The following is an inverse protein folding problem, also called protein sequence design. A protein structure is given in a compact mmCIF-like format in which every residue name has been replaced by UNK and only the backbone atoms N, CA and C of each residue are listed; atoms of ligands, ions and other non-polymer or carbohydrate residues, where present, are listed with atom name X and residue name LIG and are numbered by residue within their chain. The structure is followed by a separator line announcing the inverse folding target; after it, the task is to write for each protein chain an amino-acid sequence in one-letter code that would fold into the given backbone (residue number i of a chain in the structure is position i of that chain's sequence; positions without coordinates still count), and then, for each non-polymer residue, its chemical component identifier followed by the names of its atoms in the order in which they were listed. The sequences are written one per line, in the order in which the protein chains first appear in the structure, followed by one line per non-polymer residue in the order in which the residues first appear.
data_IF_196284573898
#
_entry.id   IF_196284573898
#
_cell.length_a   1.000
_cell.length_b   1.000
_cell.length_c   1.000
_cell.angle_alpha   90.00
_cell.angle_beta   90.00
_cell.angle_gamma   90.00
#
_symmetry.space_group_name_H-M   'P 1'
#
loop_
_entity.id
_entity.type
_entity.pdbx_description
1 polymer ?
#
# COMPACT_ATOMS: atom_id res chain seq x y z
N UNK A 1 61.79 50.36 -8.23
CA UNK A 1 60.96 49.18 -8.24
C UNK A 1 60.56 48.44 -7.84
N UNK A 2 61.05 49.02 -6.21
CA UNK A 2 60.61 47.72 -5.41
C UNK A 2 59.20 47.83 -4.51
N UNK A 3 58.52 48.70 -4.76
CA UNK A 3 57.39 49.73 -3.79
C UNK A 3 55.94 48.83 -4.82
N UNK A 4 56.15 48.73 -6.03
CA UNK A 4 54.83 48.64 -6.77
C UNK A 4 54.27 47.03 -6.57
N UNK A 5 54.75 46.24 -6.30
CA UNK A 5 54.89 44.88 -6.04
C UNK A 5 54.36 44.47 -4.92
N UNK A 6 53.89 45.24 -4.02
CA UNK A 6 53.62 44.98 -2.51
C UNK A 6 52.02 45.26 -2.43
N UNK A 7 51.40 46.71 -3.56
CA UNK A 7 50.42 46.92 -3.75
C UNK A 7 49.42 45.69 -4.40
N UNK A 8 49.91 45.46 -5.71
CA UNK A 8 49.78 44.00 -5.94
C UNK A 8 49.23 42.79 -5.32
N UNK A 9 50.60 42.45 -4.82
CA UNK A 9 50.42 41.42 -4.12
C UNK A 9 49.47 41.58 -2.63
N UNK A 10 48.31 42.62 -2.16
CA UNK A 10 48.00 43.20 -1.26
C UNK A 10 46.42 43.09 -2.21
N UNK A 11 46.38 43.60 -3.29
CA UNK A 11 45.25 43.76 -4.20
C UNK A 11 44.64 42.30 -4.53
N UNK A 12 45.87 41.49 -5.46
CA UNK A 12 45.60 39.84 -5.27
C UNK A 12 45.05 39.21 -3.87
N UNK A 13 45.34 39.42 -2.46
CA UNK A 13 45.31 38.91 -1.79
C UNK A 13 43.91 39.16 -1.21
N UNK A 14 43.72 40.00 -1.19
CA UNK A 14 41.86 40.78 -1.04
C UNK A 14 40.95 39.87 -1.73
N UNK A 15 41.39 39.77 -3.36
CA UNK A 15 40.19 38.94 -4.21
C UNK A 15 40.47 37.25 -4.40
N UNK A 16 40.98 36.90 -3.43
CA UNK A 16 41.55 35.40 -3.23
C UNK A 16 40.45 35.16 -1.57
N UNK A 17 40.38 35.79 -0.86
CA UNK A 17 39.36 35.81 0.34
C UNK A 17 37.87 36.66 0.04
N UNK A 18 36.98 36.91 -1.12
CA UNK A 18 35.83 37.46 -1.13
C UNK A 18 34.89 36.48 -1.55
N UNK A 19 35.24 35.05 -1.94
CA UNK A 19 34.49 33.86 -2.41
C UNK A 19 34.42 32.52 -1.39
N UNK A 20 34.09 32.47 -0.47
CA UNK A 20 33.12 31.96 0.26
C UNK A 20 31.95 32.24 0.11
N UNK A 21 31.39 31.62 -0.85
CA UNK A 21 29.43 31.98 -1.51
C UNK A 21 29.47 31.22 -0.41
N UNK A 22 29.07 31.52 1.00
CA UNK A 22 27.53 30.98 1.69
C UNK A 22 26.50 31.07 0.90
N UNK A 23 26.40 29.77 -0.20
CA UNK A 23 25.35 29.64 -0.27
C UNK A 23 24.35 28.93 0.65
N UNK A 24 23.83 29.54 1.26
CA UNK A 24 23.13 29.12 2.10
C UNK A 24 21.64 28.49 1.12
N UNK A 25 21.26 27.09 1.65
CA UNK A 25 20.04 26.67 1.07
C UNK A 25 18.98 27.81 0.76
N UNK A 26 17.55 28.19 -0.02
CA UNK A 26 16.82 29.01 0.28
C UNK A 26 15.87 27.69 0.86
N UNK A 27 15.05 28.24 2.09
CA UNK A 27 14.32 27.83 2.47
C UNK A 27 12.87 27.24 1.75
N UNK A 28 12.72 26.16 2.07
CA UNK A 28 11.47 25.69 1.78
C UNK A 28 10.38 26.64 2.06
N UNK A 29 9.81 26.61 1.07
CA UNK A 29 8.09 27.28 1.23
C UNK A 29 7.02 26.40 0.82
N UNK A 30 5.95 27.11 1.33
CA UNK A 30 4.64 26.33 0.96
C UNK A 30 3.97 26.48 -0.42
N UNK A 31 4.65 27.71 -1.07
CA UNK A 31 4.24 28.37 -2.06
C UNK A 31 2.74 29.08 -2.24
N UNK A 32 1.64 28.44 -2.74
CA UNK A 32 0.15 28.76 -2.44
C UNK A 32 -0.32 27.66 -1.74
N UNK A 33 0.20 26.60 -0.99
CA UNK A 33 -0.49 25.37 0.25
C UNK A 33 -0.53 26.54 1.79
N UNK A 34 -1.25 26.01 2.54
CA UNK A 34 -1.08 26.00 3.88
C UNK A 34 -0.76 24.82 4.75
N UNK A 35 0.38 24.61 4.98
CA UNK A 35 0.15 23.34 5.51
C UNK A 35 -0.22 23.37 7.19
N UNK A 36 -0.34 24.24 7.61
CA UNK A 36 -0.18 24.73 9.07
C UNK A 36 -1.44 23.43 9.62
N UNK A 37 -2.49 22.91 9.30
CA UNK A 37 -3.35 21.88 9.57
C UNK A 37 -3.17 20.93 8.49
N UNK A 38 -2.34 20.02 8.24
CA UNK A 38 -2.85 18.84 7.12
C UNK A 38 -3.38 17.62 7.96
N UNK A 39 -4.36 17.39 6.98
CA UNK A 39 -4.53 15.72 7.27
C UNK A 39 -4.32 14.36 6.24
N UNK A 40 -4.47 13.67 6.64
CA UNK A 40 -4.11 12.27 5.97
C UNK A 40 -5.68 11.25 5.95
N UNK A 41 -5.97 11.57 5.13
CA UNK A 41 -7.68 11.05 5.13
C UNK A 41 -7.14 9.77 3.62
N UNK A 42 -7.47 8.17 4.52
CA UNK A 42 -6.95 6.79 3.25
C UNK A 42 -7.74 5.84 4.54
N UNK A 43 -6.60 4.55 3.99
CA UNK A 43 -7.17 3.05 4.47
C UNK A 43 -5.73 2.94 4.99
N UNK A 44 -5.15 1.43 4.82
CA UNK A 44 -4.10 0.43 5.77
C UNK A 44 -2.73 1.32 5.06
N UNK A 45 -2.66 1.72 3.98
CA UNK A 45 -1.75 2.67 3.28
C UNK A 45 -1.31 3.95 3.96
N UNK A 46 -2.28 4.35 4.49
CA UNK A 46 -2.43 6.01 5.38
C UNK A 46 -2.25 5.92 6.37
N UNK A 47 -2.64 4.89 7.21
CA UNK A 47 -2.21 4.21 8.73
C UNK A 47 -1.02 4.02 8.98
N UNK A 48 -0.11 3.41 7.94
CA UNK A 48 1.33 3.00 8.13
C UNK A 48 1.19 1.50 8.31
N UNK A 49 -0.13 0.72 7.57
CA UNK A 49 -0.24 -0.74 8.00
C UNK A 49 1.23 -1.10 6.89
N UNK A 50 1.57 -2.46 7.58
CA UNK A 50 3.00 -3.04 6.61
C UNK A 50 2.80 -4.41 7.51
N UNK A 51 3.82 -5.07 6.66
CA UNK A 51 4.19 -6.68 7.25
C UNK A 51 2.74 -7.61 7.93
N UNK A 52 1.49 -7.04 7.02
CA UNK A 52 -0.04 -7.57 7.59
C UNK A 52 -0.24 -7.51 8.91
N UNK A 53 -0.20 -6.16 9.31
CA UNK A 53 -0.85 -5.21 10.66
C UNK A 53 -0.61 -4.54 10.75
N UNK A 54 -1.08 -3.25 11.95
CA UNK A 54 -0.72 -1.80 12.22
C UNK A 54 0.00 -2.25 13.55
N UNK A 55 1.17 -1.61 13.28
CA UNK A 55 1.94 -1.19 14.17
C UNK A 55 2.89 0.36 15.05
N UNK A 56 3.77 0.40 15.84
CA UNK A 56 4.02 1.57 16.05
C UNK A 56 5.35 1.86 14.82
N UNK A 57 5.96 1.69 15.01
CA UNK A 57 7.32 1.98 13.83
C UNK A 57 6.93 1.88 12.71
N UNK A 58 5.77 1.44 12.02
CA UNK A 58 5.02 0.93 10.75
C UNK A 58 4.26 2.61 10.59
N UNK A 59 3.77 2.90 11.51
CA UNK A 59 3.05 4.48 11.85
C UNK A 59 3.92 5.28 11.16
N UNK A 60 4.65 5.26 12.02
CA UNK A 60 5.80 6.53 12.13
C UNK A 60 6.89 6.82 10.96
N UNK A 61 6.64 5.49 10.02
CA UNK A 61 7.25 5.29 8.45
C UNK A 61 6.23 5.60 7.82
N UNK A 62 5.07 6.11 7.81
CA UNK A 62 4.12 6.00 6.94
C UNK A 62 3.93 7.05 6.12
N UNK A 63 3.73 7.28 4.82
CA UNK A 63 3.93 8.46 3.96
C UNK A 63 3.61 9.39 4.69
N UNK A 64 2.02 9.72 5.15
CA UNK A 64 2.02 11.07 6.07
C UNK A 64 2.34 11.63 6.78
N UNK A 65 3.26 10.62 7.67
CA UNK A 65 4.39 10.67 8.70
C UNK A 65 5.52 11.86 8.29
N UNK A 66 6.05 10.98 7.10
CA UNK A 66 6.95 11.42 6.38
C UNK A 66 6.70 13.32 4.73
N UNK A 67 5.28 13.24 4.89
CA UNK A 67 4.75 14.60 4.22
C UNK A 67 4.89 15.31 5.52
N UNK A 68 4.28 14.85 6.44
CA UNK A 68 4.55 15.92 7.63
C UNK A 68 5.56 16.71 8.23
N UNK A 69 6.37 15.71 8.25
CA UNK A 69 8.26 16.14 8.46
C UNK A 69 8.56 17.05 7.21
N UNK A 70 8.36 16.86 5.97
CA UNK A 70 8.70 18.04 4.72
C UNK A 70 7.73 19.17 5.19
N UNK A 71 6.45 19.37 5.09
CA UNK A 71 5.96 20.42 5.79
C UNK A 71 6.05 21.06 6.80
N UNK A 72 6.66 20.35 7.94
CA UNK A 72 7.44 21.75 8.81
C UNK A 72 8.31 22.57 8.44
N UNK A 73 8.85 21.88 7.12
CA UNK A 73 10.34 22.80 6.61
C UNK A 73 9.65 24.64 6.17
N UNK A 74 7.85 24.47 5.71
CA UNK A 74 7.58 25.14 5.37
C UNK A 74 6.81 25.82 6.12
N UNK A 75 6.32 25.68 7.19
CA UNK A 75 5.33 26.24 7.85
C UNK A 75 4.49 25.28 8.85
N UNK A 76 4.47 23.94 8.81
CA UNK A 76 3.57 23.01 8.84
C UNK A 76 2.96 22.63 9.99
N UNK A 77 1.95 22.43 10.71
CA UNK A 77 1.80 22.25 12.09
C UNK A 77 2.40 20.50 13.22
N UNK A 78 1.94 20.63 13.89
CA UNK A 78 2.15 19.07 14.35
C UNK A 78 1.64 18.40 14.13
N UNK A 79 1.66 17.35 13.64
CA UNK A 79 0.60 15.81 12.87
C UNK A 79 1.20 14.81 14.39
N UNK A 80 -0.37 14.92 14.10
CA UNK A 80 -1.00 13.56 15.54
C UNK A 80 -1.34 12.34 14.84
N UNK A 81 -0.55 11.28 15.42
CA UNK A 81 -1.19 9.87 14.81
C UNK A 81 -1.59 8.75 15.77
N UNK A 82 -2.55 8.05 15.73
CA UNK A 82 -3.18 7.40 16.53
C UNK A 82 -2.19 6.24 16.59
N UNK A 83 -1.33 6.66 17.23
CA UNK A 83 0.27 5.35 17.62
C UNK A 83 -0.39 4.39 18.09
N UNK A 84 -0.29 3.09 17.90
CA UNK A 84 0.20 1.76 18.55
C UNK A 84 0.92 2.25 19.40
N UNK A 85 1.33 1.29 20.80
CA UNK A 85 1.95 1.43 22.23
C UNK A 85 3.25 0.09 21.41
N UNK A 86 2.97 -0.49 20.64
CA UNK A 86 4.25 -1.65 20.32
C UNK A 86 4.17 -2.37 18.67
N UNK A 87 5.17 -3.08 18.47
CA UNK A 87 6.20 -3.72 17.31
C UNK A 87 5.42 -4.88 17.11
N UNK A 88 4.51 -5.61 17.87
CA UNK A 88 3.83 -6.71 17.68
C UNK A 88 2.68 -6.62 16.51
N UNK A 89 2.34 -5.48 16.41
CA UNK A 89 0.89 -5.03 16.20
C UNK A 89 -0.19 -5.47 16.47
N UNK A 90 -1.24 -5.06 16.09
CA UNK A 90 -2.67 -5.23 17.01
C UNK A 90 -3.96 -5.16 15.20
N UNK A 91 -4.80 -6.02 15.66
CA UNK A 91 -5.25 -6.80 16.96
C UNK A 91 -4.45 -7.85 16.58
N UNK A 92 -4.59 -9.04 17.26
CA UNK A 92 -4.21 -10.12 17.48
C UNK A 92 -5.15 -10.89 18.05
N UNK A 93 -5.93 -11.77 16.77
CA UNK A 93 -6.81 -12.85 16.70
C UNK A 93 -7.10 -13.84 15.63
N UNK A 94 -6.18 -14.82 15.79
CA UNK A 94 -5.51 -15.68 15.19
C UNK A 94 -7.03 -16.06 14.35
N UNK A 95 -7.76 -16.32 15.13
CA UNK A 95 -9.05 -17.36 14.41
C UNK A 95 -9.82 -16.30 13.42
N UNK A 96 -9.59 -14.85 13.60
CA UNK A 96 -10.60 -14.06 12.71
C UNK A 96 -9.51 -13.41 11.66
N UNK A 97 -8.49 -14.11 11.22
CA UNK A 97 -7.01 -13.57 10.32
C UNK A 97 -6.42 -12.78 10.78
N UNK A 98 -6.93 -12.13 12.50
CA UNK A 98 -5.65 -10.85 12.67
C UNK A 98 -4.68 -11.52 13.16
N UNK A 99 -3.31 -11.35 13.14
CA UNK A 99 -2.01 -11.93 13.07
C UNK A 99 -0.75 -11.05 13.89
N UNK A 100 0.34 -11.55 14.57
CA UNK A 100 1.20 -10.41 14.74
C UNK A 100 1.71 -10.05 13.80
N UNK A 101 2.89 -8.94 13.87
CA UNK A 101 3.60 -8.29 12.30
C UNK A 101 4.79 -9.52 11.84
N UNK A 102 4.64 -9.87 10.93
CA UNK A 102 5.20 -10.55 10.18
C UNK A 102 6.86 -10.30 9.51
N UNK A 103 7.86 -10.96 10.11
CA UNK A 103 9.50 -10.37 10.02
C UNK A 103 9.82 -11.92 9.22
N UNK A 104 11.13 -11.76 8.81
CA UNK A 104 11.80 -12.46 8.26
C UNK A 104 12.22 -13.15 9.08
N UNK A 105 12.29 -14.60 9.22
CA UNK A 105 13.08 -15.66 10.22
C UNK A 105 13.12 -17.60 9.07
N UNK A 106 13.32 -18.33 10.20
CA UNK A 106 13.85 -19.47 9.64
C UNK A 106 12.35 -19.79 9.99
N UNK A 107 11.69 -20.84 8.88
CA UNK A 107 11.02 -22.21 9.00
C UNK A 107 11.21 -22.83 8.11
N UNK A 108 10.15 -24.10 8.61
CA UNK A 108 10.69 -25.65 8.07
C UNK A 108 9.12 -25.87 7.64
N UNK A 109 9.46 -26.63 6.34
CA UNK A 109 8.26 -26.82 5.41
C UNK A 109 7.74 -28.58 5.76
N UNK A 110 6.66 -28.93 5.16
CA UNK A 110 6.14 -30.57 5.03
C UNK A 110 7.53 -31.78 4.55
N UNK A 111 8.58 -30.77 3.68
CA UNK A 111 9.70 -31.73 3.37
C UNK A 111 10.94 -32.05 4.18
N UNK A 112 10.96 -31.08 5.40
CA UNK A 112 11.91 -30.55 6.37
C UNK A 112 12.97 -29.94 6.19
N UNK A 113 12.66 -29.06 5.02
CA UNK A 113 13.68 -28.27 4.50
C UNK A 113 13.44 -27.14 5.46
N UNK A 114 14.64 -26.45 6.25
CA UNK A 114 14.66 -25.49 6.49
C UNK A 114 14.92 -24.13 5.78
N UNK A 115 14.27 -23.20 5.88
CA UNK A 115 14.85 -21.81 4.85
C UNK A 115 14.11 -20.53 5.54
N UNK A 116 14.77 -19.98 4.85
CA UNK A 116 14.46 -18.05 5.31
C UNK A 116 13.07 -17.96 4.69
N UNK A 117 12.12 -17.52 5.38
CA UNK A 117 10.50 -16.89 4.95
C UNK A 117 10.23 -15.79 5.71
N UNK A 118 8.88 -15.44 5.46
CA UNK A 118 7.95 -14.58 6.65
C UNK A 118 7.69 -15.38 7.47
N UNK A 119 7.95 -15.01 8.70
CA UNK A 119 6.86 -15.86 10.09
C UNK A 119 6.63 -14.60 10.64
N UNK A 120 5.78 -14.61 12.06
CA UNK A 120 5.06 -13.78 12.88
C UNK A 120 5.83 -13.38 13.88
N UNK A 121 5.91 -12.30 13.98
CA UNK A 121 6.67 -11.69 15.08
C UNK A 121 6.22 -12.43 16.39
N UNK A 122 7.75 -12.71 17.33
CA UNK A 122 7.27 -13.86 18.37
C UNK A 122 7.78 -13.11 19.88
N UNK A 123 8.56 -11.45 19.35
CA UNK A 123 9.02 -11.23 20.91
C UNK A 123 7.73 -10.59 21.46
N UNK A 124 8.38 -9.86 23.18
CA UNK A 124 6.87 -10.01 24.43
C UNK A 124 5.62 -9.03 23.54
N UNK A 125 4.45 -9.54 23.78
CA UNK A 125 3.36 -8.75 23.28
C UNK A 125 3.21 -7.32 23.86
N UNK A 126 3.74 -6.50 23.51
CA UNK A 126 4.24 -4.99 23.29
C UNK A 126 2.58 -4.42 23.39
N UNK A 127 1.43 -5.17 23.15
CA UNK A 127 0.37 -4.59 23.00
C UNK A 127 -0.95 -4.36 23.93
N UNK A 128 -0.24 -4.25 25.09
CA UNK A 128 -0.36 -3.49 26.44
C UNK A 128 -1.38 -1.91 26.09
N UNK A 129 -2.46 -1.55 26.33
CA UNK A 129 -3.48 -0.24 25.64
C UNK A 129 -3.83 -0.15 24.42
N UNK A 130 -3.56 -1.16 23.37
CA UNK A 130 -3.54 -1.53 22.08
C UNK A 130 -5.35 -0.77 21.72
N UNK A 131 -5.93 -2.01 22.69
CA UNK A 131 -7.48 -1.72 22.38
C UNK A 131 -8.05 -0.52 23.19
N UNK A 132 -7.29 0.30 23.92
CA UNK A 132 -7.72 1.46 24.61
C UNK A 132 -8.67 2.56 23.57
N UNK A 133 -9.38 3.26 24.00
CA UNK A 133 -10.12 4.51 23.16
C UNK A 133 -8.79 5.22 24.04
N UNK A 134 -8.30 6.49 22.67
CA UNK A 134 -7.39 7.14 22.63
C UNK A 134 -7.88 8.70 22.25
N UNK A 135 -9.53 8.49 21.91
CA UNK A 135 -10.01 10.25 21.38
C UNK A 135 -9.69 11.03 22.00
N UNK A 136 -9.65 11.20 23.34
CA UNK A 136 -9.36 12.18 24.06
C UNK A 136 -7.95 13.25 23.78
N UNK A 137 -7.20 11.91 23.13
CA UNK A 137 -5.72 13.13 22.49
C UNK A 137 -5.92 13.37 21.04
N UNK A 138 -7.09 13.47 20.54
CA UNK A 138 -7.26 14.30 19.30
C UNK A 138 -7.74 15.72 19.62
N UNK A 139 -7.94 16.28 18.46
CA UNK A 139 -8.13 15.56 17.18
C UNK A 139 -6.84 15.12 16.49
N UNK A 140 -6.71 14.19 15.61
CA UNK A 140 -5.54 13.46 14.90
C UNK A 140 -5.78 13.79 13.37
N UNK A 141 -4.23 14.47 13.35
CA UNK A 141 -4.01 14.22 11.47
C UNK A 141 -4.37 13.41 10.94
N UNK A 142 -3.59 12.41 11.26
CA UNK A 142 -3.98 11.49 10.72
C UNK A 142 -4.87 10.41 10.40
N UNK A 143 -6.26 10.08 9.95
CA UNK A 143 -7.40 9.24 9.42
C UNK A 143 -7.33 8.17 8.56
N UNK A 144 -6.30 7.81 8.12
CA UNK A 144 -6.11 6.70 7.95
C UNK A 144 -6.74 5.04 9.08
N UNK A 145 -7.41 4.48 8.20
CA UNK A 145 -8.25 3.49 9.02
C UNK A 145 -8.11 2.22 8.00
N UNK A 146 -7.40 1.03 8.45
CA UNK A 146 -6.82 -0.30 7.94
C UNK A 146 -8.23 -0.69 7.47
N UNK A 147 -8.70 -0.75 5.97
CA UNK A 147 -9.43 -1.98 5.47
C UNK A 147 -11.03 -0.91 5.04
N UNK A 148 -10.57 0.44 5.62
CA UNK A 148 -11.88 0.91 4.94
C UNK A 148 -11.76 1.62 3.37
N UNK A 149 -13.26 1.14 2.98
CA UNK A 149 -13.19 1.40 1.87
C UNK A 149 -13.93 3.27 1.67
N UNK A 150 -13.92 3.20 0.34
CA UNK A 150 -14.42 4.73 0.28
C UNK A 150 -15.73 5.01 0.11
N UNK A 151 -16.67 3.95 0.16
CA UNK A 151 -18.18 3.91 0.33
C UNK A 151 -18.37 3.97 1.70
N UNK A 152 -17.45 3.76 2.67
CA UNK A 152 -17.68 3.22 4.12
C UNK A 152 -17.21 4.61 4.79
N UNK A 153 -16.61 5.52 4.24
CA UNK A 153 -16.37 7.00 4.99
C UNK A 153 -17.18 7.92 5.17
N UNK A 154 -18.55 7.77 4.76
CA UNK A 154 -19.42 8.72 4.78
C UNK A 154 -20.45 7.82 5.99
N UNK A 155 -20.38 6.35 6.26
CA UNK A 155 -21.10 5.34 6.97
C UNK A 155 -21.29 5.98 8.51
N UNK A 156 -22.48 5.97 9.48
CA UNK A 156 -22.34 6.63 10.66
C UNK A 156 -22.27 5.38 11.31
N UNK A 157 -21.57 5.26 12.20
CA UNK A 157 -21.37 4.12 12.97
C UNK A 157 -20.20 3.63 12.99
N UNK A 158 -19.59 3.71 11.50
CA UNK A 158 -18.60 2.86 10.84
C UNK A 158 -17.16 2.48 12.13
N UNK A 159 -17.06 3.50 13.19
CA UNK A 159 -16.05 3.16 14.35
C UNK A 159 -16.68 1.67 14.88
N UNK A 160 -17.96 1.23 15.09
CA UNK A 160 -18.33 -0.06 15.60
C UNK A 160 -17.92 -0.70 14.90
N UNK A 161 -17.42 -0.92 13.70
CA UNK A 161 -16.97 -2.37 12.60
C UNK A 161 -15.83 -2.56 12.25
N UNK A 162 -14.68 -1.41 13.06
CA UNK A 162 -13.95 -1.43 12.64
C UNK A 162 -12.55 -1.16 14.11
N UNK A 163 -12.01 -2.00 14.41
CA UNK A 163 -11.50 -1.72 15.38
C UNK A 163 -10.40 -0.71 15.88
N UNK A 164 -9.93 -0.46 14.71
CA UNK A 164 -8.61 0.72 14.57
C UNK A 164 -9.34 1.89 14.98
N UNK A 165 -10.50 2.14 14.14
CA UNK A 165 -11.16 3.28 14.39
C UNK A 165 -12.02 3.75 16.04
N UNK A 166 -12.60 2.61 16.27
CA UNK A 166 -13.40 2.02 17.30
C UNK A 166 -12.06 3.03 18.40
N UNK A 167 -10.92 2.75 18.54
CA UNK A 167 -9.67 3.55 19.65
C UNK A 167 -9.80 4.71 19.41
N UNK A 168 -9.53 5.78 17.91
CA UNK A 168 -9.35 7.05 18.03
C UNK A 168 -10.53 7.65 17.64
N UNK A 169 -11.70 7.07 17.10
CA UNK A 169 -13.18 8.22 16.97
C UNK A 169 -13.65 8.30 18.19
N UNK A 170 -14.01 9.79 18.18
CA UNK A 170 -14.84 10.64 19.38
C UNK A 170 -15.97 9.58 19.69
N UNK A 171 -16.67 9.60 18.83
CA UNK A 171 -18.07 8.62 19.08
C UNK A 171 -18.15 7.50 18.07
N UNK A 172 -17.38 6.48 18.23
CA UNK A 172 -17.72 5.31 16.96
C UNK A 172 -18.80 5.00 16.58
N UNK A 173 -19.94 4.68 17.41
CA UNK A 173 -21.36 4.22 17.38
C UNK A 173 -22.24 5.89 16.53
N UNK A 174 -21.48 6.74 16.41
CA UNK A 174 -22.98 7.58 16.24
C UNK A 174 -22.26 8.83 15.41
N UNK A 175 -20.88 8.73 14.54
CA UNK A 175 -20.22 9.44 14.00
C UNK A 175 -19.52 8.73 12.41
N UNK A 176 -19.82 9.62 11.69
CA UNK A 176 -18.73 8.96 10.55
C UNK A 176 -17.66 9.63 10.30
N UNK A 177 -16.73 8.60 9.61
CA UNK A 177 -15.17 9.19 9.29
C UNK A 177 -14.99 10.38 8.70
N UNK A 178 -15.85 10.51 7.69
CA UNK A 178 -15.54 12.24 7.16
C UNK A 178 -15.53 13.21 8.40
N UNK A 179 -16.67 12.85 9.47
CA UNK A 179 -16.61 14.05 10.78
C UNK A 179 -15.56 13.87 11.30
N UNK A 180 -15.21 13.16 11.67
CA UNK A 180 -13.83 12.22 12.58
C UNK A 180 -12.82 13.75 11.80
N UNK A 181 -12.80 13.38 10.93
CA UNK A 181 -11.17 14.23 9.89
C UNK A 181 -11.44 15.77 9.76
N UNK A 182 -12.91 15.97 10.14
CA UNK A 182 -13.33 17.46 9.91
C UNK A 182 -13.23 18.36 11.29
N UNK A 183 -12.87 17.57 12.26
CA UNK A 183 -12.80 17.97 13.95
C UNK A 183 -11.43 18.71 13.42
N UNK A 184 -10.61 18.59 13.22
CA UNK A 184 -9.06 18.97 13.05
C UNK A 184 -9.37 20.40 12.80
N UNK A 185 -10.29 20.47 11.27
CA UNK A 185 -10.00 21.81 10.30
C UNK A 185 -8.92 21.71 9.58
N UNK A 186 -9.17 20.93 8.62
CA UNK A 186 -8.03 21.07 7.95
C UNK A 186 -7.91 22.10 6.82
N UNK A 187 -6.46 22.33 6.72
CA UNK A 187 -5.98 23.98 5.51
C UNK A 187 -4.94 22.72 4.53
N UNK A 188 -4.89 21.54 4.05
CA UNK A 188 -4.13 20.92 3.77
C UNK A 188 -4.78 19.39 3.64
N UNK A 189 -5.00 18.90 2.33
CA UNK A 189 -5.27 17.31 2.57
C UNK A 189 -4.34 16.61 2.10
N UNK A 190 -4.56 15.56 1.99
CA UNK A 190 -4.15 14.34 1.39
C UNK A 190 -5.67 12.68 1.55
N UNK A 191 -5.91 12.54 0.62
CA UNK A 191 -7.02 11.59 0.52
C UNK A 191 -6.86 10.25 -0.59
N UNK A 192 -6.52 9.77 0.10
CA UNK A 192 -5.96 8.16 -0.84
C UNK A 192 -6.84 6.93 -0.62
N UNK A 193 -8.04 7.25 -0.77
CA UNK A 193 -9.60 6.42 -0.93
C UNK A 193 -9.67 5.23 -2.21
N UNK A 194 -9.76 4.33 -1.65
CA UNK A 194 -10.79 3.19 -2.99
C UNK A 194 -10.31 2.22 -3.34
N UNK A 195 -8.71 1.89 -2.66
CA UNK A 195 -8.15 0.37 -3.35
C UNK A 195 -8.85 -0.28 -2.55
N UNK A 196 -9.18 -0.47 -1.52
CA UNK A 196 -10.18 -1.91 -0.64
C UNK A 196 -11.81 -1.87 -1.12
N UNK A 197 -12.31 -0.74 -2.28
CA UNK A 197 -13.07 -1.08 -2.76
C UNK A 197 -13.05 -1.97 -3.77
N UNK A 198 -11.89 -2.36 -4.65
CA UNK A 198 -11.97 -3.22 -5.28
C UNK A 198 -10.90 -4.70 -4.64
N UNK A 199 -9.82 -4.19 -3.88
CA UNK A 199 -9.02 -5.46 -3.17
C UNK A 199 -9.33 -6.32 -2.59
N UNK A 200 -10.56 -6.32 -1.39
CA UNK A 200 -11.16 -7.36 -0.54
C UNK A 200 -11.92 -8.69 -1.83
N UNK A 201 -12.38 -8.26 -2.77
CA UNK A 201 -12.71 -8.90 -3.98
C UNK A 201 -11.60 -9.71 -4.07
N UNK A 202 -10.52 -8.62 -4.94
CA UNK A 202 -9.43 -9.54 -5.44
C UNK A 202 -8.88 -10.65 -4.32
N UNK A 203 -8.75 -10.38 -3.33
CA UNK A 203 -7.75 -11.18 -2.18
C UNK A 203 -8.18 -12.47 -1.66
N UNK A 204 -9.77 -12.35 -1.70
CA UNK A 204 -10.74 -13.37 -1.23
C UNK A 204 -11.00 -14.27 -3.01
N UNK A 205 -9.77 -14.47 -3.71
CA UNK A 205 -10.51 -14.88 -5.12
C UNK A 205 -11.64 -14.66 -5.84
N UNK A 206 -11.75 -13.37 -5.53
CA UNK A 206 -13.23 -12.87 -6.82
C UNK A 206 -14.40 -13.39 -6.42
N UNK A 207 -14.68 -13.89 -4.97
CA UNK A 207 -15.44 -14.73 -4.72
C UNK A 207 -17.01 -13.64 -4.10
N UNK A 208 -16.58 -12.55 -4.15
CA UNK A 208 -17.48 -11.20 -4.01
C UNK A 208 -18.67 -10.93 -4.78
N UNK A 209 -19.55 -10.25 -4.42
CA UNK A 209 -20.56 -9.33 -5.74
C UNK A 209 -19.61 -8.67 -6.67
N UNK A 210 -19.59 -8.21 -7.83
CA UNK A 210 -19.52 -6.98 -8.71
C UNK A 210 -20.52 -5.97 -8.57
N UNK A 211 -20.39 -4.97 -7.54
CA UNK A 211 -21.26 -3.91 -7.24
C UNK A 211 -22.12 -4.40 -6.20
N UNK A 212 -20.86 -4.65 -4.51
CA UNK A 212 -21.84 -5.02 -3.77
C UNK A 212 -21.19 -4.48 -2.73
N UNK A 213 -21.54 -4.33 -1.47
CA UNK A 213 -21.03 -3.17 -0.07
C UNK A 213 -20.82 -4.24 0.99
N UNK A 214 -20.64 -5.70 0.88
CA UNK A 214 -19.78 -6.38 1.64
C UNK A 214 -18.44 -6.80 1.36
N UNK A 215 -17.67 -6.73 2.62
CA UNK A 215 -16.15 -6.76 2.76
C UNK A 215 -15.23 -6.99 1.61
N UNK A 216 -15.98 -8.21 1.13
CA UNK A 216 -15.36 -9.07 -0.27
C UNK A 216 -15.80 -8.39 -1.57
N UNK A 217 -16.83 -7.70 -1.44
CA UNK A 217 -17.35 -7.14 -3.05
C UNK A 217 -16.90 -5.84 -3.59
N UNK A 218 -16.79 -6.27 -5.04
CA UNK A 218 -16.38 -4.43 -5.62
C UNK A 218 -17.41 -3.61 -5.41
N UNK A 219 -16.76 -2.52 -4.56
CA UNK A 219 -17.93 -1.55 -4.88
C UNK A 219 -18.76 -0.95 -5.71
N UNK A 220 -20.02 -0.26 -5.93
CA UNK A 220 -20.50 -0.04 -6.52
C UNK A 220 -20.58 1.42 -6.90
N UNK A 221 -20.18 1.63 -8.31
CA UNK A 221 -19.69 2.70 -8.67
C UNK A 221 -20.31 4.29 -8.43
N UNK A 222 -21.45 4.31 -8.20
CA UNK A 222 -22.68 5.50 -8.02
C UNK A 222 -22.22 5.22 -6.32
N UNK A 223 -22.11 4.73 -5.69
CA UNK A 223 -22.37 4.85 -4.09
C UNK A 223 -20.52 5.55 -3.99
N UNK A 224 -19.79 4.99 -4.75
CA UNK A 224 -18.28 5.34 -4.71
C UNK A 224 -18.42 6.74 -4.84
N UNK A 225 -18.59 7.21 -6.21
CA UNK A 225 -19.04 8.38 -6.64
C UNK A 225 -19.58 9.39 -5.68
N UNK A 226 -21.05 9.23 -5.01
CA UNK A 226 -21.56 10.16 -4.13
C UNK A 226 -20.51 10.01 -2.57
N UNK A 227 -19.75 9.06 -2.12
CA UNK A 227 -19.37 9.05 -1.06
C UNK A 227 -18.13 10.05 -1.72
N UNK A 228 -17.30 9.75 -2.05
CA UNK A 228 -16.33 10.55 -2.77
C UNK A 228 -16.48 12.02 -3.07
N UNK A 229 -17.23 12.16 -3.99
CA UNK A 229 -17.97 13.68 -3.65
C UNK A 229 -18.22 14.59 -2.95
N UNK A 230 -18.96 13.34 -1.58
CA UNK A 230 -19.37 14.52 -0.38
C UNK A 230 -18.05 14.61 0.65
N UNK A 231 -17.04 13.64 0.43
CA UNK A 231 -15.80 13.58 1.28
C UNK A 231 -14.88 14.85 0.69
N UNK A 232 -14.74 15.19 -0.40
CA UNK A 232 -13.94 16.24 -1.00
C UNK A 232 -14.77 17.74 -0.97
N UNK A 233 -15.83 17.43 -0.96
CA UNK A 233 -16.82 18.57 -0.94
C UNK A 233 -16.67 19.43 0.47
N UNK A 234 -16.95 18.58 1.22
CA UNK A 234 -16.70 18.74 2.99
C UNK A 234 -15.43 19.87 3.28
N UNK A 235 -14.12 18.94 2.76
CA UNK A 235 -13.04 19.55 3.57
C UNK A 235 -12.70 20.61 1.77
N UNK A 236 -13.11 20.83 0.92
CA UNK A 236 -13.15 22.40 0.37
C UNK A 236 -14.43 23.26 0.59
N UNK A 237 -15.43 22.99 1.30
CA UNK A 237 -15.99 24.19 2.68
C UNK A 237 -15.46 24.58 2.93
N UNK A 238 -14.14 24.26 3.65
CA UNK A 238 -12.89 24.59 4.32
C UNK A 238 -12.18 25.74 3.77
N UNK A 239 -12.40 25.62 2.63
CA UNK A 239 -11.04 26.11 1.58
C UNK A 239 -9.60 25.18 2.04
N UNK A 240 -10.04 24.15 2.42
CA UNK A 240 -8.37 23.69 2.33
C UNK A 240 -8.33 22.92 0.92
N UNK A 241 -6.85 23.15 0.79
CA UNK A 241 -6.13 22.56 -0.70
C UNK A 241 -5.64 20.79 -0.29
N UNK A 242 -5.11 20.47 -1.49
CA UNK A 242 -4.57 19.25 -0.92
C UNK A 242 -4.56 18.34 -2.49
N UNK A 243 -4.32 17.16 -2.44
CA UNK A 243 -4.17 16.46 -3.36
C UNK A 243 -5.06 14.83 -2.95
N UNK A 244 -5.30 14.48 -4.59
CA UNK A 244 -6.18 13.38 -4.70
C UNK A 244 -5.17 12.09 -5.34
N UNK A 245 -5.28 11.17 -4.34
CA UNK A 245 -4.73 10.12 -5.26
C UNK A 245 -5.18 8.59 -5.82
N UNK A 246 -5.16 8.33 -6.75
CA UNK A 246 -5.47 7.35 -7.60
C UNK A 246 -5.00 6.03 -6.96
N UNK A 247 -6.28 4.92 -7.44
CA UNK A 247 -6.07 3.27 -6.38
C UNK A 247 -4.84 2.87 -7.86
N UNK A 248 -4.31 2.51 -7.17
CA UNK A 248 -3.24 1.57 -7.98
C UNK A 248 -3.64 0.28 -8.48
N UNK A 249 -2.92 -0.46 -9.78
CA UNK A 249 -3.08 -1.99 -10.01
C UNK A 249 -2.80 -3.21 -8.82
N UNK A 250 -4.19 -3.26 -8.43
CA UNK A 250 -3.98 -3.94 -7.04
C UNK A 250 -3.66 -5.41 -7.75
N UNK A 251 -4.01 -5.84 -8.97
CA UNK A 251 -3.29 -7.15 -9.19
C UNK A 251 -1.83 -7.13 -9.70
N UNK A 252 -1.21 -5.59 -9.54
CA UNK A 252 0.49 -5.81 -9.75
C UNK A 252 1.62 -5.84 -8.64
N UNK A 253 0.78 -6.27 -7.60
CA UNK A 253 1.40 -6.65 -6.44
C UNK A 253 2.17 -7.48 -6.10
N UNK A 254 2.70 -7.66 -5.00
CA UNK A 254 3.59 -8.91 -4.98
C UNK A 254 2.65 -10.50 -4.26
N UNK A 255 1.38 -9.96 -3.96
CA UNK A 255 0.59 -10.72 -3.23
C UNK A 255 -0.35 -11.67 -4.35
N UNK A 256 -0.24 -11.22 -5.60
CA UNK A 256 -0.80 -12.24 -7.03
C UNK A 256 0.61 -12.20 -7.59
N UNK A 257 1.74 -11.50 -7.97
CA UNK A 257 2.58 -11.71 -8.59
C UNK A 257 4.22 -12.57 -8.23
N UNK A 258 3.84 -13.12 -6.81
CA UNK A 258 4.77 -13.66 -6.30
C UNK A 258 4.55 -15.36 -6.75
N UNK A 259 3.35 -16.01 -6.29
CA UNK A 259 3.44 -17.41 -6.70
C UNK A 259 3.29 -18.04 -8.40
N UNK A 260 4.30 -18.09 -9.22
CA UNK A 260 4.45 -17.86 -10.50
C UNK A 260 3.01 -19.15 -10.92
N UNK A 261 1.98 -19.01 -11.77
CA UNK A 261 1.17 -19.47 -12.62
C UNK A 261 1.65 -21.07 -13.51
N UNK A 262 3.28 -20.91 -13.67
CA UNK A 262 3.49 -22.12 -14.04
C UNK A 262 4.39 -22.36 -12.54
N UNK A 263 4.12 -22.93 -11.56
CA UNK A 263 4.51 -23.32 -10.73
C UNK A 263 5.02 -24.48 -10.33
N UNK A 264 4.14 -25.30 -11.17
CA UNK A 264 3.66 -27.04 -10.87
C UNK A 264 5.24 -27.56 -11.88
N UNK A 265 6.21 -27.92 -10.86
CA UNK A 265 7.74 -28.56 -11.41
C UNK A 265 7.53 -30.02 -11.32
N UNK A 266 7.57 -30.15 -12.38
CA UNK A 266 7.97 -32.54 -12.62
C UNK A 266 8.85 -32.69 -13.16
N UNK A 267 10.11 -33.34 -12.44
CA UNK A 267 11.20 -33.63 -12.48
C UNK A 267 11.37 -35.18 -13.61
N UNK A 268 10.19 -36.25 -14.02
CA UNK A 268 10.07 -37.13 -14.34
C UNK A 268 9.14 -37.37 -15.46
N UNK A 269 9.83 -37.91 -16.79
CA UNK A 269 8.42 -38.23 -17.66
C UNK A 269 7.51 -38.94 -16.86
N UNK A 270 7.81 -40.25 -16.41
CA UNK A 270 6.67 -40.52 -15.47
C UNK A 270 5.49 -39.88 -14.90
N UNK A 271 5.81 -38.82 -13.86
CA UNK A 271 5.24 -38.08 -12.82
C UNK A 271 4.27 -36.92 -14.46
N UNK A 272 4.39 -36.68 -15.59
CA UNK A 272 3.90 -36.03 -16.27
C UNK A 272 2.59 -37.01 -17.16
N UNK A 273 3.21 -38.27 -17.67
CA UNK A 273 2.68 -39.42 -17.84
C UNK A 273 1.55 -39.80 -17.28
N UNK A 274 1.56 -39.98 -15.90
CA UNK A 274 0.54 -40.41 -14.91
C UNK A 274 -0.44 -39.43 -14.92
N UNK A 275 -0.19 -38.06 -14.76
CA UNK A 275 -0.81 -36.97 -14.70
C UNK A 275 -1.81 -36.90 -15.75
N UNK A 276 -1.27 -36.90 -16.89
CA UNK A 276 -1.80 -36.60 -18.45
C UNK A 276 -2.94 -38.29 -18.42
N UNK A 277 -2.49 -39.50 -17.73
CA UNK A 277 -3.51 -40.31 -17.99
C UNK A 277 -4.28 -40.31 -17.07
N UNK A 278 -4.13 -39.65 -15.84
CA UNK A 278 -5.36 -39.35 -14.61
C UNK A 278 -6.47 -38.29 -15.04
N UNK A 279 -5.78 -37.03 -16.18
CA UNK A 279 -6.69 -36.22 -16.37
C UNK A 279 -7.53 -36.69 -17.80
N UNK A 280 -6.93 -37.47 -18.92
CA UNK A 280 -7.00 -37.80 -19.88
C UNK A 280 -7.70 -36.70 -21.06
N UNK A 281 -7.02 -35.66 -20.98
CA UNK A 281 -6.71 -34.49 -21.58
C UNK A 281 -8.42 -33.74 -21.24
N UNK A 282 -9.01 -33.94 -20.28
CA UNK A 282 -10.24 -33.11 -20.05
C UNK A 282 -9.94 -31.54 -19.76
N UNK A 283 -10.45 -30.84 -20.33
CA UNK A 283 -10.71 -29.04 -20.65
C UNK A 283 -9.02 -28.81 -20.81
N UNK A 284 -8.22 -29.69 -21.66
CA UNK A 284 -7.07 -29.63 -22.97
C UNK A 284 -5.91 -30.08 -21.19
N UNK A 285 -6.04 -30.30 -20.36
CA UNK A 285 -5.20 -30.54 -19.06
C UNK A 285 -4.19 -31.18 -19.77
N UNK A 286 -3.14 -30.93 -19.65
CA UNK A 286 -1.62 -31.32 -20.36
C UNK A 286 -0.54 -30.92 -19.80
N UNK A 287 0.43 -32.07 -18.78
CA UNK A 287 1.33 -32.06 -18.24
C UNK A 287 3.10 -32.34 -19.13
N UNK A 288 3.62 -31.58 -19.16
CA UNK A 288 5.22 -31.83 -19.47
C UNK A 288 6.31 -32.01 -18.37
N UNK A 289 7.65 -32.76 -18.55
CA UNK A 289 8.64 -32.45 -17.69
C UNK A 289 9.06 -30.93 -18.14
N UNK A 290 9.86 -29.95 -16.58
CA UNK A 290 9.54 -29.23 -16.41
C UNK A 290 8.94 -28.39 -15.66
N UNK A 291 8.05 -26.98 -15.89
CA UNK A 291 7.41 -26.01 -15.57
C UNK A 291 5.58 -26.34 -16.46
N UNK A 292 4.96 -26.42 -15.99
CA UNK A 292 3.47 -26.59 -16.10
C UNK A 292 2.48 -25.47 -15.58
N UNK A 293 1.45 -25.33 -16.39
CA UNK A 293 0.43 -24.52 -15.31
C UNK A 293 -0.46 -25.34 -14.15
N UNK A 294 -0.90 -24.32 -13.39
CA UNK A 294 -1.35 -24.99 -12.07
C UNK A 294 -2.87 -25.89 -12.40
N UNK A 295 -3.22 -27.03 -12.09
CA UNK A 295 -4.55 -27.25 -12.03
C UNK A 295 -5.61 -26.65 -11.05
N UNK A 296 -6.92 -25.75 -11.53
CA UNK A 296 -7.60 -25.18 -10.55
C UNK A 296 -9.06 -25.47 -10.55
N UNK A 297 -9.35 -25.54 -9.00
CA UNK A 297 -11.41 -25.74 -9.66
C UNK A 297 -11.71 -24.16 -10.34
N UNK A 298 -12.95 -24.66 -11.09
CA UNK A 298 -13.66 -23.68 -11.85
C UNK A 298 -15.05 -24.20 -12.07
N UNK A 299 -16.04 -23.61 -11.44
CA UNK A 299 -17.10 -24.19 -11.76
C UNK A 299 -17.46 -23.87 -13.20
N UNK A 300 -17.14 -22.74 -13.61
CA UNK A 300 -17.79 -22.60 -15.38
C UNK A 300 -17.27 -23.38 -16.05
N UNK A 301 -16.62 -24.73 -16.29
CA UNK A 301 -15.84 -25.74 -17.05
C UNK A 301 -16.51 -26.95 -16.36
N UNK A 302 -16.74 -27.96 -18.17
CA UNK A 302 -16.87 -29.10 -17.73
C UNK A 302 -15.85 -30.47 -16.54
N UNK A 303 -16.79 -31.18 -15.96
CA UNK A 303 -15.84 -31.30 -14.66
C UNK A 303 -15.47 -30.55 -13.49
N UNK A 304 -15.31 -29.32 -13.33
CA UNK A 304 -14.93 -28.45 -12.69
C UNK A 304 -13.59 -27.94 -12.35
N UNK A 305 -13.05 -28.61 -13.37
CA UNK A 305 -11.34 -28.07 -13.24
C UNK A 305 -10.59 -27.85 -14.33
N UNK A 306 -9.50 -27.24 -14.56
CA UNK A 306 -9.10 -26.79 -15.87
C UNK A 306 -7.25 -26.31 -15.11
N UNK A 307 -6.30 -25.99 -16.02
CA UNK A 307 -5.54 -25.17 -16.24
C UNK A 307 -5.74 -24.06 -16.09
N UNK A 308 -4.55 -23.62 -15.30
CA UNK A 308 -5.06 -21.92 -15.08
C UNK A 308 -4.07 -21.14 -16.17
N UNK A 309 -4.59 -20.04 -16.42
CA UNK A 309 -4.42 -19.54 -18.18
C UNK A 309 -3.52 -18.31 -17.74
N UNK A 310 -2.70 -17.61 -18.75
CA UNK A 310 -2.08 -16.62 -19.20
C UNK A 310 -3.00 -15.31 -18.81
N UNK A 311 -2.42 -14.63 -17.36
CA UNK A 311 -3.30 -13.26 -16.87
C UNK A 311 -3.78 -13.29 -15.91
N UNK A 312 -4.21 -15.00 -15.26
CA UNK A 312 -4.87 -15.44 -14.06
C UNK A 312 -3.49 -15.35 -13.02
N UNK A 313 -4.26 -15.45 -11.79
CA UNK A 313 -3.42 -15.24 -10.68
C UNK A 313 -3.69 -16.21 -9.52
N UNK A 314 -2.36 -17.01 -8.91
CA UNK A 314 -2.54 -17.30 -7.64
C UNK A 314 -2.46 -16.86 -6.74
N UNK A 315 -2.88 -16.84 -5.55
CA UNK A 315 -3.20 -15.70 -4.41
C UNK A 315 -1.85 -16.34 -3.47
N UNK A 316 -1.19 -15.62 -2.97
CA UNK A 316 0.22 -15.81 -1.82
C UNK A 316 -0.37 -16.14 -0.63
N UNK A 317 -1.89 -16.16 0.21
CA UNK A 317 -2.52 -16.89 1.00
C UNK A 317 -2.82 -18.30 0.48
N UNK A 318 -2.07 -18.90 -0.47
CA UNK A 318 -2.39 -20.23 -0.70
C UNK A 318 -1.43 -21.06 -0.31
N UNK A 319 -1.40 -22.07 1.03
CA UNK A 319 -1.48 -22.94 1.89
C UNK A 319 0.03 -23.28 1.21
N UNK A 320 1.59 -22.82 1.46
CA UNK A 320 2.07 -23.07 0.63
C UNK A 320 2.96 -24.93 0.71
N UNK A 321 2.78 -25.20 1.91
CA UNK A 321 2.51 -26.88 2.37
C UNK A 321 1.37 -27.67 0.95
N UNK A 322 0.61 -27.53 0.92
CA UNK A 322 -0.72 -28.10 0.41
C UNK A 322 0.16 -27.86 -1.09
N UNK A 323 0.51 -26.68 -1.83
CA UNK A 323 0.99 -26.98 -3.01
C UNK A 323 2.41 -28.08 -2.70
N UNK A 324 3.33 -28.31 -1.89
CA UNK A 324 4.43 -29.04 -2.05
C UNK A 324 3.87 -30.67 -1.71
N UNK A 325 3.35 -30.52 -0.75
CA UNK A 325 2.83 -32.27 0.32
C UNK A 325 1.79 -32.42 -0.33
N UNK A 326 0.54 -31.75 -0.30
CA UNK A 326 -0.67 -32.30 -0.61
C UNK A 326 -1.41 -32.40 -1.75
N UNK A 327 -0.20 -31.96 -3.03
CA UNK A 327 -0.51 -32.28 -4.68
C UNK A 327 -1.50 -31.01 -4.82
N UNK A 328 -1.99 -29.95 -4.22
CA UNK A 328 -2.71 -29.52 -4.77
C UNK A 328 -2.22 -28.25 -6.02
N UNK A 329 -2.63 -27.94 -6.83
CA UNK A 329 -2.38 -27.48 -8.35
C UNK A 329 -1.99 -28.66 -9.54
N UNK A 330 -1.91 -29.97 -8.48
CA UNK A 330 -1.29 -31.11 -9.66
C UNK A 330 -2.75 -32.30 -9.93
N UNK A 331 -2.76 -33.39 -8.51
CA UNK A 331 -4.14 -34.25 -8.68
C UNK A 331 -5.08 -33.68 -7.70
N UNK A 332 -4.76 -32.52 -6.72
CA UNK A 332 -5.81 -31.70 -6.26
C UNK A 332 -5.73 -30.42 -7.08
N UNK A 333 -7.12 -29.96 -7.43
CA UNK A 333 -7.12 -28.54 -7.59
C UNK A 333 -6.90 -27.28 -6.99
N UNK A 334 -6.83 -26.60 -7.15
CA UNK A 334 -6.52 -25.29 -6.17
C UNK A 334 -7.77 -24.78 -5.89
N UNK A 335 -8.11 -24.46 -4.61
CA UNK A 335 -9.69 -24.21 -4.44
C UNK A 335 -9.85 -22.82 -5.19
N UNK A 336 -10.59 -22.51 -5.72
CA UNK A 336 -11.16 -21.07 -6.58
C UNK A 336 -10.71 -19.81 -5.23
N UNK A 337 -11.19 -19.47 -4.15
CA UNK A 337 -11.04 -18.82 -3.32
C UNK A 337 -8.92 -18.55 -3.08
N UNK A 338 -8.32 -19.19 -3.87
CA UNK A 338 -6.96 -18.79 -3.87
C UNK A 338 -6.32 -18.66 -5.40
N UNK A 339 -7.62 -18.71 -6.43
CA UNK A 339 -7.39 -17.89 -7.87
C UNK A 339 -7.96 -17.11 -7.75
N UNK A 340 -7.28 -16.16 -9.06
CA UNK A 340 -7.92 -14.87 -9.24
C UNK A 340 -8.29 -15.00 -11.25
N UNK A 341 -9.60 -15.34 -11.42
CA UNK A 341 -9.42 -16.22 -13.03
C UNK A 341 -9.86 -14.74 -13.70
N UNK A 342 -9.57 -14.89 -14.88
CA UNK A 342 -9.64 -13.80 -16.17
C UNK A 342 -11.03 -12.86 -15.91
N UNK A 343 -11.97 -13.28 -15.15
CA UNK A 343 -12.94 -12.57 -15.39
C UNK A 343 -13.27 -11.79 -14.18
N UNK A 344 -12.88 -12.47 -13.08
CA UNK A 344 -12.52 -11.43 -11.71
C UNK A 344 -11.31 -10.57 -12.05
N UNK A 345 -10.20 -10.54 -12.96
CA UNK A 345 -9.19 -9.56 -13.17
C UNK A 345 -10.01 -8.58 -13.51
N UNK A 346 -10.16 -9.04 -15.02
CA UNK A 346 -11.07 -7.84 -15.62
C UNK A 346 -12.28 -6.99 -15.03
N UNK A 347 -13.01 -7.58 -13.75
CA UNK A 347 -13.89 -7.11 -13.30
C UNK A 347 -13.03 -6.05 -11.87
N UNK A 348 -11.90 -6.50 -11.85
CA UNK A 348 -11.13 -5.35 -10.68
C UNK A 348 -10.70 -4.27 -11.53
N UNK A 349 -10.45 -4.48 -12.84
CA UNK A 349 -9.47 -3.82 -13.42
C UNK A 349 -10.09 -2.62 -14.17
N UNK A 350 -11.83 -2.75 -14.50
CA UNK A 350 -12.59 -1.87 -14.97
C UNK A 350 -13.35 -1.28 -13.96
N UNK A 351 -13.41 -1.60 -12.80
CA UNK A 351 -13.99 -0.66 -11.66
C UNK A 351 -12.83 0.37 -10.96
N UNK A 352 -11.39 -0.51 -11.08
CA UNK A 352 -10.38 0.64 -10.75
C UNK A 352 -10.20 1.72 -11.78
N UNK A 353 -10.25 1.20 -13.15
CA UNK A 353 -10.55 2.53 -14.03
C UNK A 353 -11.77 3.46 -13.87
N UNK A 354 -12.82 2.86 -13.49
CA UNK A 354 -13.97 3.66 -13.42
C UNK A 354 -14.08 4.47 -12.18
N UNK A 355 -13.39 4.16 -10.99
CA UNK A 355 -13.33 4.48 -9.88
C UNK A 355 -11.87 5.75 -9.89
N UNK A 356 -10.99 5.26 -10.54
CA UNK A 356 -9.89 6.49 -11.16
C UNK A 356 -10.20 7.58 -11.85
N UNK A 357 -11.30 7.24 -12.55
CA UNK A 357 -11.94 8.26 -13.42
C UNK A 357 -12.66 9.67 -12.87
N UNK A 358 -13.64 9.08 -11.81
CA UNK A 358 -14.30 9.49 -10.30
C UNK A 358 -13.29 10.72 -9.77
N UNK A 359 -12.02 10.06 -9.26
CA UNK A 359 -11.27 10.53 -8.75
C UNK A 359 -10.32 11.96 -9.59
N UNK A 360 -10.19 11.52 -10.69
CA UNK A 360 -9.56 12.42 -11.87
C UNK A 360 -10.32 13.49 -12.16
N UNK A 361 -11.53 13.72 -12.52
CA UNK A 361 -12.63 14.29 -12.70
C UNK A 361 -12.76 15.40 -11.46
N UNK A 362 -13.13 14.80 -9.79
CA UNK A 362 -13.20 15.59 -9.06
C UNK A 362 -11.70 16.19 -8.61
N UNK A 363 -10.61 15.77 -8.90
CA UNK A 363 -9.58 16.83 -8.57
C UNK A 363 -9.19 17.59 -9.92
N UNK A 364 -9.57 17.40 -10.84
CA UNK A 364 -9.56 18.69 -12.01
C UNK A 364 -10.27 19.80 -11.78
N UNK A 365 -11.73 19.32 -11.30
CA UNK A 365 -12.85 20.07 -10.77
C UNK A 365 -13.05 20.92 -10.12
N UNK A 366 -11.88 20.63 -8.54
CA UNK A 366 -11.60 21.29 -7.70
C UNK A 366 -9.99 22.03 -8.00
N UNK A 367 -9.44 21.92 -8.68
CA UNK A 367 -8.08 22.57 -9.00
C UNK A 367 -6.85 21.78 -7.64
N UNK A 368 -7.60 20.48 -7.56
CA UNK A 368 -6.49 19.90 -6.51
C UNK A 368 -5.29 19.08 -6.99
N UNK A 369 -4.41 18.91 -6.63
CA UNK A 369 -2.80 18.41 -7.05
C UNK A 369 -3.60 16.58 -7.06
N UNK A 370 -3.33 15.90 -8.16
CA UNK A 370 -3.75 14.74 -8.77
C UNK A 370 -2.40 13.72 -8.79
N UNK A 371 -2.26 13.03 -7.92
CA UNK A 371 -1.27 11.52 -7.85
C UNK A 371 -1.63 10.23 -8.66
N UNK A 372 -1.05 10.02 -9.82
CA UNK A 372 -1.06 8.66 -10.68
C UNK A 372 -0.61 7.74 -9.99
N UNK A 373 -0.94 7.44 -9.12
CA UNK A 373 -0.15 6.45 -8.66
C UNK A 373 -0.95 4.78 -9.27
N UNK A 374 -1.25 5.17 -9.38
CA UNK A 374 -1.44 3.57 -11.00
C UNK A 374 -0.81 3.59 -11.88
N UNK A 375 -0.35 4.72 -12.20
CA UNK A 375 1.17 4.78 -13.06
C UNK A 375 2.37 4.98 -12.50
N UNK A 376 2.60 5.54 -11.78
CA UNK A 376 3.49 5.05 -10.91
C UNK A 376 3.94 4.24 -10.34
N UNK A 377 3.03 3.33 -9.52
CA UNK A 377 3.41 1.71 -9.00
C UNK A 377 3.32 0.53 -9.73
N UNK A 378 2.32 1.16 -11.04
CA UNK A 378 3.16 0.22 -11.89
C UNK A 378 4.47 0.43 -12.49
N UNK A 379 4.99 1.20 -12.96
CA UNK A 379 6.62 1.59 -13.22
C UNK A 379 7.84 1.06 -12.39
N UNK A 380 7.10 0.34 -10.71
CA UNK A 380 7.84 -0.39 -10.12
C UNK A 380 8.45 -1.88 -11.05
N UNK A 381 7.48 -2.19 -11.84
CA UNK A 381 7.53 -3.69 -12.51
C UNK A 381 8.68 -3.61 -13.12
N UNK A 382 9.12 -2.23 -13.64
CA UNK A 382 10.64 -1.74 -14.72
C UNK A 382 11.44 -1.68 -13.76
N UNK A 383 11.67 -1.58 -12.26
CA UNK A 383 12.07 -0.73 -11.45
C UNK A 383 12.35 0.86 -11.42
N UNK A 384 12.36 1.30 -10.09
CA UNK A 384 12.85 2.95 -9.56
C UNK A 384 13.78 3.37 -8.97
N UNK A 385 15.37 3.73 -9.70
CA UNK A 385 16.14 3.74 -8.80
C UNK A 385 16.45 5.61 -8.52
N UNK A 386 16.69 5.49 -7.21
CA UNK A 386 17.05 6.57 -6.20
C UNK A 386 18.20 6.55 -5.64
N UNK A 387 19.19 7.13 -5.83
CA UNK A 387 20.59 7.66 -5.23
C UNK A 387 21.39 6.42 -5.30
N UNK A 388 21.14 5.66 -6.90
CA UNK A 388 22.01 4.43 -7.22
C UNK A 388 21.30 3.27 -6.54
N UNK A 389 20.41 3.15 -5.53
CA UNK A 389 19.51 1.78 -5.34
C UNK A 389 18.23 1.24 -5.53
N UNK A 390 18.15 0.36 -6.62
CA UNK A 390 17.28 0.06 -7.60
C UNK A 390 15.40 -0.91 -6.62
N UNK A 391 14.92 -0.24 -6.50
CA UNK A 391 13.59 -0.58 -6.52
C UNK A 391 12.58 -1.16 -7.33
N UNK A 392 11.67 -2.46 -6.55
CA UNK A 392 10.96 -3.33 -7.61
C UNK A 392 9.87 -3.73 -6.74
N UNK A 393 8.80 -4.55 -7.24
CA UNK A 393 7.89 -5.25 -6.74
C UNK A 393 8.30 -6.72 -6.18
N UNK A 394 9.73 -7.30 -6.63
CA UNK A 394 9.78 -8.60 -6.08
C UNK A 394 9.73 -8.75 -4.35
N UNK A 395 9.44 -9.98 -4.22
CA UNK A 395 8.76 -9.83 -2.93
C UNK A 395 9.78 -10.20 -2.07
N UNK A 396 10.03 -9.78 -0.87
CA UNK A 396 11.23 -9.72 0.00
C UNK A 396 11.97 -9.36 -0.62
N UNK A 397 12.86 -9.06 -1.20
CA UNK A 397 14.28 -8.28 -2.01
C UNK A 397 14.07 -7.04 -3.02
N UNK A 398 12.71 -6.76 -3.29
CA UNK A 398 12.49 -5.57 -4.19
C UNK A 398 12.58 -4.14 -3.48
N UNK A 399 12.39 -4.57 -1.91
CA UNK A 399 12.55 -3.26 -1.54
C UNK A 399 10.88 -2.61 -1.37
N UNK A 400 10.23 -2.49 -2.11
CA UNK A 400 9.32 -1.68 -2.25
C UNK A 400 7.97 -1.80 -1.56
N UNK A 401 8.06 -3.15 -1.24
CA UNK A 401 6.55 -3.68 -0.90
C UNK A 401 6.73 -4.95 0.85
N UNK A 402 5.89 -5.19 1.19
CA UNK A 402 6.10 -5.35 2.71
C UNK A 402 6.09 -6.87 2.88
N UNK A 403 6.26 -7.93 3.99
CA UNK A 403 6.20 -9.49 4.10
C UNK A 403 4.77 -9.67 3.61
N UNK A 404 3.63 -9.18 3.50
CA UNK A 404 2.29 -9.67 3.41
C UNK A 404 2.12 -9.47 1.85
N UNK A 405 2.94 -9.07 1.30
CA UNK A 405 2.97 -8.85 -0.18
C UNK A 405 1.56 -7.70 -0.52
N UNK A 406 1.37 -6.69 -0.67
CA UNK A 406 -0.17 -5.81 -0.48
C UNK A 406 0.60 -4.77 -0.12
N UNK A 407 0.84 -4.23 0.99
CA UNK A 407 1.54 -3.14 1.85
C UNK A 407 2.67 -2.74 1.59
N UNK A 408 3.00 -1.49 1.67
CA UNK A 408 4.69 -0.58 1.39
C UNK A 408 5.69 -0.97 2.41
N UNK A 409 6.65 -1.22 2.50
CA UNK A 409 8.15 -1.21 3.67
C UNK A 409 8.37 0.35 3.54
N UNK A 410 8.83 0.94 4.75
CA UNK A 410 9.28 2.19 4.79
C UNK A 410 9.64 2.74 3.86
N UNK A 411 10.74 1.78 2.84
CA UNK A 411 10.98 2.94 1.81
C UNK A 411 10.18 2.65 0.61
N UNK A 412 8.63 1.83 0.61
CA UNK A 412 8.12 1.67 -0.42
C UNK A 412 6.77 3.36 -0.06
N UNK A 413 6.78 3.15 1.50
CA UNK A 413 6.25 4.76 1.56
C UNK A 413 7.04 6.30 1.18
N UNK A 414 8.05 5.65 1.40
CA UNK A 414 8.91 6.92 0.75
C UNK A 414 9.27 7.18 -0.54
N UNK A 415 9.32 6.51 -1.50
CA UNK A 415 8.73 6.24 -2.93
C UNK A 415 7.67 6.77 -2.69
N UNK A 416 6.35 6.98 -2.56
CA UNK A 416 5.00 7.32 -2.59
C UNK A 416 4.52 8.71 -2.23
N UNK A 417 5.75 8.91 -0.80
CA UNK A 417 5.49 10.74 -0.67
C UNK A 417 6.41 11.33 -1.02
N UNK A 418 7.22 10.49 -2.22
CA UNK A 418 8.22 11.85 -2.71
C UNK A 418 7.35 11.96 -4.18
N UNK A 419 6.50 10.74 -4.36
CA UNK A 419 5.78 11.11 -6.02
C UNK A 419 4.58 12.17 -5.46
N UNK A 420 3.80 12.28 -4.35
CA UNK A 420 2.59 13.26 -3.35
C UNK A 420 3.38 15.05 -3.64
N UNK A 421 5.09 14.71 -3.10
CA UNK A 421 5.91 15.85 -3.14
C UNK A 421 6.13 16.59 -4.07
N UNK A 422 6.73 15.77 -5.14
CA UNK A 422 6.50 16.34 -6.23
C UNK A 422 5.04 17.19 -6.91
N UNK A 423 3.82 16.28 -7.13
CA UNK A 423 2.82 16.98 -6.83
C UNK A 423 2.57 18.02 -6.36
N UNK A 424 2.56 18.16 -4.97
CA UNK A 424 2.37 19.33 -4.80
C UNK A 424 3.27 20.44 -4.74
N UNK A 425 4.47 19.98 -5.17
CA UNK A 425 5.38 21.34 -5.36
C UNK A 425 5.01 21.93 -6.94
N UNK A 426 4.72 20.62 -7.26
CA UNK A 426 4.22 21.46 -9.49
C UNK A 426 2.78 22.40 -8.77
N UNK A 427 1.76 21.87 -8.35
CA UNK A 427 0.28 22.07 -7.80
C UNK A 427 0.06 23.64 -7.28
N UNK A 428 1.24 23.50 -6.24
CA UNK A 428 1.04 24.90 -5.22
C UNK A 428 2.24 25.59 -5.40
N UNK A 429 3.15 25.02 -6.21
CA UNK A 429 4.88 26.03 -6.37
C UNK A 429 5.23 26.50 -4.80
N UNK A 430 5.79 24.95 -4.38
CA UNK A 430 6.14 24.67 -3.41
C UNK A 430 7.45 24.35 -3.51
N UNK A 431 8.53 24.07 -2.58
CA UNK A 431 9.87 23.90 -2.41
C UNK A 431 10.19 23.06 -1.81
N UNK A 432 9.10 22.14 -1.25
CA UNK A 432 9.65 20.95 -0.11
C UNK A 432 10.52 19.98 -0.82
N UNK A 433 11.39 19.62 -0.33
CA UNK A 433 12.61 18.70 -0.08
C UNK A 433 12.05 17.50 -0.26
N UNK A 434 12.56 16.33 -1.04
CA UNK A 434 11.96 14.95 -1.39
C UNK A 434 12.70 14.23 -0.21
N UNK A 435 12.10 13.20 0.22
CA UNK A 435 12.28 12.18 1.34
C UNK A 435 13.47 11.39 1.33
N UNK A 436 14.69 11.31 1.74
CA UNK A 436 15.78 10.79 1.69
C UNK A 436 15.10 9.41 1.71
N UNK A 437 14.95 8.20 0.60
CA UNK A 437 14.29 6.71 0.35
C UNK A 437 15.40 6.04 1.15
N UNK A 438 16.62 6.00 1.12
CA UNK A 438 17.99 5.21 1.33
C UNK A 438 18.35 4.83 2.79
N UNK A 439 17.87 6.56 3.25
CA UNK A 439 17.71 6.26 4.93
C UNK A 439 16.19 4.97 5.84
N UNK A 440 15.63 5.12 5.17
CA UNK A 440 14.37 4.42 5.17
C UNK A 440 14.61 2.86 5.43
N UNK A 441 13.86 1.92 6.37
CA UNK A 441 14.21 0.59 6.97
C UNK A 441 13.44 0.11 5.31
N UNK A 442 14.15 -1.04 4.82
CA UNK A 442 13.66 -2.11 4.27
C UNK A 442 13.18 -3.79 4.87
N UNK A 443 13.00 -4.92 3.97
CA UNK A 443 12.96 -6.04 4.99
C UNK A 443 14.28 -6.39 5.58
N UNK A 444 13.98 -6.84 7.16
CA UNK A 444 14.85 -6.54 7.81
C UNK A 444 15.70 -8.13 7.74
N UNK A 445 16.98 -8.66 7.12
CA UNK A 445 17.32 -10.36 7.57
C UNK A 445 17.81 -10.89 8.86
N UNK A 446 17.78 -11.69 8.99
CA UNK A 446 18.17 -12.18 10.23
C UNK A 446 19.70 -12.91 10.30
#
# INVERSE_FOLDING_TARGET
MKKSYLLIAASAALCIASCKSKIEPEKPTAGDADFSNYIAIGNSLTSGFSDGTLYRSGQENSYPSMLAAQFQLAGGGEFKQPLLPGEAGWPIVPAAGYNPRRVMGYSTDCLGVKSLSPVFYALPIDTAGSSASIASQGPFNNQGVPGIRCIDYTLTGYGIFNPYSARFYTNPGSTKPLDQALLAKPTFFTMWLGSNDVLGYATSGGTGANGGVAIGDISPLSVFKASYEASVNALMALNAKGVLINIPDVTAIPYFTTVPIKGLVLTRQGQADSLNAAYGGLNGIHFNVGANYWVIADSSVTGNIRQIKEGEYVCLSIPQNNLKCLGWGSVVPIPDGYVLDMQEVNNVKSATTAFNLVIEDVATKNHLGYVDANAYLSSLQSGITWNGVSYNPTFVTGGAFSLDGVHLTPRGYALIANEILRVINTTYHSTLPMVDINSKNGVLFP
#
